data_IF_446738484175
#
_entry.id   IF_446738484175
#
_cell.length_a   1.000
_cell.length_b   1.000
_cell.length_c   1.000
_cell.angle_alpha   90.00
_cell.angle_beta   90.00
_cell.angle_gamma   90.00
#
_symmetry.space_group_name_H-M   'P 1'
#
loop_
_entity.id
_entity.type
_entity.pdbx_description
1 polymer ?
#
# COMPACT_ATOMS: atom_id res chain seq x y z
N UNK A 1 -21.11 4.52 7.07
CA UNK A 1 -20.09 4.28 6.04
C UNK A 1 -21.06 3.59 5.01
N UNK A 2 -21.13 4.19 3.43
CA UNK A 2 -22.33 3.53 2.64
C UNK A 2 -21.87 2.56 1.88
N UNK A 3 -22.24 1.22 1.62
CA UNK A 3 -21.52 0.39 0.81
C UNK A 3 -20.72 0.68 -0.16
N UNK A 4 -20.86 2.04 -1.19
CA UNK A 4 -20.24 2.12 -2.61
C UNK A 4 -18.88 2.97 -2.07
N UNK A 5 -18.86 3.37 -0.54
CA UNK A 5 -17.91 4.08 -0.14
C UNK A 5 -16.96 3.02 0.26
N UNK A 6 -17.42 2.00 0.92
CA UNK A 6 -16.62 0.39 1.21
C UNK A 6 -16.31 0.17 0.00
N UNK A 7 -16.78 -0.04 -1.10
CA UNK A 7 -16.24 -0.85 -2.28
C UNK A 7 -15.16 0.22 -2.64
N UNK A 8 -15.60 1.71 -3.10
CA UNK A 8 -14.73 2.28 -3.75
C UNK A 8 -13.19 2.25 -2.39
N UNK A 9 -12.98 2.30 -1.43
CA UNK A 9 -12.47 2.42 -0.53
C UNK A 9 -11.01 1.26 -0.67
N UNK A 10 -12.03 -0.18 -1.04
CA UNK A 10 -10.95 -1.00 -0.96
C UNK A 10 -10.52 -1.41 -2.89
N UNK A 11 -11.43 -0.77 -3.78
CA UNK A 11 -10.70 -1.23 -4.55
C UNK A 11 -9.50 0.19 -4.72
N UNK A 12 -9.42 0.89 -3.79
CA UNK A 12 -8.48 1.96 -3.82
C UNK A 12 -7.27 1.19 -3.00
N UNK A 13 -7.47 0.83 -2.03
CA UNK A 13 -6.18 -0.32 -1.27
C UNK A 13 -6.03 -1.34 -2.52
N UNK A 14 -6.84 -1.88 -2.88
CA UNK A 14 -6.02 -2.94 -3.75
C UNK A 14 -5.36 -2.21 -4.67
N UNK A 15 -5.37 -1.21 -5.13
CA UNK A 15 -4.73 -0.37 -6.26
C UNK A 15 -3.38 -0.09 -5.65
N UNK A 16 -3.41 0.44 -4.27
CA UNK A 16 -2.25 0.74 -3.80
C UNK A 16 -1.34 -0.63 -2.81
N UNK A 17 -1.73 -1.16 -2.76
CA UNK A 17 -1.15 -2.77 -2.47
C UNK A 17 -0.55 -3.65 -3.91
N UNK A 18 -1.87 -3.75 -5.29
CA UNK A 18 -1.34 -4.33 -6.29
C UNK A 18 0.08 -3.54 -7.22
N UNK A 19 0.14 -2.39 -6.51
CA UNK A 19 0.93 -1.26 -7.45
C UNK A 19 2.56 -1.60 -6.50
N UNK A 20 3.27 -1.95 -7.98
CA UNK A 20 4.69 -2.45 -7.26
C UNK A 20 5.20 -1.44 -6.34
N UNK A 21 5.69 -1.89 -5.03
CA UNK A 21 6.30 -1.01 -3.94
C UNK A 21 7.30 -2.09 -3.06
N UNK A 22 7.87 -1.43 -2.40
CA UNK A 22 8.93 -1.90 -1.52
C UNK A 22 8.62 -2.92 -0.46
N UNK A 23 7.04 -3.87 -0.59
CA UNK A 23 6.48 -4.50 0.70
C UNK A 23 6.06 -5.82 -0.86
N UNK A 24 5.52 -5.77 -1.67
CA UNK A 24 5.91 -6.64 -2.84
C UNK A 24 6.83 -7.11 -3.58
N UNK A 25 8.27 -6.02 -3.92
CA UNK A 25 9.55 -6.37 -4.16
C UNK A 25 9.97 -7.46 -3.46
N UNK A 26 9.88 -6.74 -1.66
CA UNK A 26 10.82 -7.52 -0.89
C UNK A 26 10.47 -9.37 -0.77
N UNK A 27 8.60 -9.19 -0.18
CA UNK A 27 8.05 -10.36 -1.01
C UNK A 27 8.31 -11.09 -1.87
N UNK A 28 8.59 -10.69 -2.87
CA UNK A 28 8.69 -11.68 -4.19
C UNK A 28 10.35 -12.08 -4.47
N UNK A 29 11.35 -11.07 -3.71
CA UNK A 29 12.79 -11.31 -3.51
C UNK A 29 13.19 -12.23 -2.69
N UNK A 30 12.34 -12.38 -1.16
CA UNK A 30 11.97 -13.58 -0.36
C UNK A 30 11.55 -14.90 -1.11
N UNK A 31 10.46 -15.01 -1.63
CA UNK A 31 9.79 -15.87 -2.10
C UNK A 31 10.69 -16.77 -3.40
N UNK A 32 11.40 -16.05 -3.47
CA UNK A 32 12.52 -16.12 -5.07
C UNK A 32 13.66 -17.85 -4.63
N UNK A 33 13.48 -17.29 -2.96
CA UNK A 33 14.37 -18.14 -2.28
C UNK A 33 14.01 -19.23 -1.66
N UNK A 34 12.65 -18.66 -0.73
CA UNK A 34 11.95 -19.07 0.14
C UNK A 34 10.57 -19.09 0.41
N UNK A 35 9.48 -19.57 -0.19
CA UNK A 35 8.24 -19.50 0.31
C UNK A 35 7.80 -18.93 1.83
N UNK A 36 8.61 -19.91 2.80
CA UNK A 36 8.20 -20.05 3.89
C UNK A 36 8.90 -18.30 4.20
N UNK A 37 10.07 -17.58 3.90
CA UNK A 37 10.72 -17.02 4.33
C UNK A 37 9.41 -15.37 3.72
N UNK A 38 8.79 -15.56 2.66
CA UNK A 38 8.37 -14.90 1.98
C UNK A 38 6.56 -14.70 2.78
N UNK A 39 6.13 -15.74 3.27
CA UNK A 39 4.96 -15.56 4.13
C UNK A 39 5.64 -14.84 5.84
N UNK A 40 5.97 -15.44 5.84
CA UNK A 40 6.98 -14.34 7.12
C UNK A 40 6.96 -13.09 6.97
N UNK A 41 7.68 -12.58 5.80
CA UNK A 41 7.30 -11.39 5.54
C UNK A 41 6.47 -10.60 5.19
N UNK A 42 5.24 -10.87 4.65
CA UNK A 42 4.20 -11.15 4.05
C UNK A 42 2.90 -10.29 5.88
N UNK A 43 3.37 -11.71 6.53
CA UNK A 43 3.23 -11.63 8.10
C UNK A 43 3.59 -10.11 8.48
N UNK A 44 4.98 -9.74 8.90
CA UNK A 44 5.42 -8.57 9.20
C UNK A 44 4.90 -7.59 8.43
N UNK A 45 4.76 -7.34 7.04
CA UNK A 45 4.14 -6.36 6.45
C UNK A 45 2.64 -5.91 6.73
N UNK A 46 1.82 -7.02 6.73
CA UNK A 46 0.54 -6.71 6.90
C UNK A 46 0.23 -6.27 8.72
N UNK A 47 1.80 -6.55 9.75
CA UNK A 47 1.32 -6.03 11.12
C UNK A 47 1.73 -4.80 10.81
N UNK A 48 2.85 -4.10 10.06
CA UNK A 48 3.38 -2.75 9.97
C UNK A 48 2.18 -2.14 9.84
N UNK A 49 1.29 -2.70 8.65
CA UNK A 49 -0.21 -1.97 8.01
C UNK A 49 -1.28 -1.91 9.24
N UNK A 50 -1.65 -3.24 9.82
CA UNK A 50 -2.42 -2.81 11.05
C UNK A 50 -1.89 -2.01 11.50
N UNK A 51 -1.04 -1.54 12.47
CA UNK A 51 -0.32 -0.28 13.06
C UNK A 51 -0.43 1.03 12.43
N UNK A 52 -0.68 1.37 11.52
CA UNK A 52 -1.17 2.24 10.54
C UNK A 52 -2.51 2.50 10.41
N UNK A 53 -3.21 1.40 10.27
CA UNK A 53 -4.56 0.78 10.11
C UNK A 53 -5.30 1.56 11.69
N UNK A 54 -4.56 0.91 12.52
CA UNK A 54 -5.06 1.18 14.08
C UNK A 54 -5.28 2.83 14.84
N UNK A 55 -3.64 3.19 14.29
CA UNK A 55 -3.71 4.41 14.84
C UNK A 55 -4.23 5.23 13.86
N UNK A 56 -4.60 5.39 12.79
CA UNK A 56 -5.03 6.25 12.03
C UNK A 56 -6.86 6.13 11.93
N UNK A 57 -7.22 5.13 12.62
CA UNK A 57 -8.98 5.01 12.86
C UNK A 57 -9.22 5.19 14.61
N UNK A 58 -8.25 5.18 15.02
CA UNK A 58 -8.55 5.32 16.65
C UNK A 58 -8.07 7.12 16.58
N UNK A 59 -6.84 7.68 15.93
CA UNK A 59 -6.14 9.11 15.99
C UNK A 59 -7.06 9.86 15.05
N UNK A 60 -7.69 9.51 14.10
CA UNK A 60 -7.97 10.93 13.09
C UNK A 60 -9.14 10.98 13.71
N UNK A 61 -10.54 10.69 13.68
CA UNK A 61 -11.55 10.73 14.00
C UNK A 61 -11.86 11.49 15.31
N UNK A 62 -11.05 11.54 16.37
CA UNK A 62 -10.70 12.51 17.46
C UNK A 62 -10.46 13.50 16.96
N UNK A 63 -9.29 13.84 16.12
CA UNK A 63 -8.73 14.91 16.12
C UNK A 63 -9.30 15.53 14.95
N UNK A 64 -10.16 15.26 13.76
CA UNK A 64 -10.80 15.78 13.22
C UNK A 64 -12.11 16.32 13.86
N UNK A 65 -12.51 16.13 14.74
CA UNK A 65 -13.83 16.60 15.59
C UNK A 65 -13.01 17.35 16.64
N UNK A 66 -11.53 17.37 16.96
CA UNK A 66 -11.54 18.75 17.67
C UNK A 66 -11.12 19.78 16.75
N UNK A 67 -10.88 19.68 16.00
CA UNK A 67 -9.90 20.75 14.75
C UNK A 67 -10.41 20.60 13.03
N UNK A 68 -11.99 20.38 13.24
CA UNK A 68 -12.28 20.70 11.56
C UNK A 68 -11.33 21.13 10.43
N UNK A 69 -10.34 22.15 10.65
CA UNK A 69 -9.55 22.50 9.86
C UNK A 69 -8.59 21.29 9.57
N UNK A 70 -8.27 20.56 10.29
CA UNK A 70 -7.03 19.21 10.27
C UNK A 70 -7.46 18.45 8.67
N UNK A 71 -8.77 18.06 8.95
CA UNK A 71 -9.45 17.55 7.81
C UNK A 71 -9.45 18.34 6.70
N UNK A 72 -9.86 19.60 6.21
CA UNK A 72 -8.90 20.23 4.66
C UNK A 72 -7.43 19.88 4.35
N UNK A 73 -6.73 19.71 5.58
CA UNK A 73 -5.37 20.15 5.37
C UNK A 73 -5.18 18.56 5.13
N UNK A 74 -5.27 18.00 5.25
CA UNK A 74 -5.05 15.85 5.12
C UNK A 74 -5.48 16.18 3.84
N UNK A 75 -6.74 16.37 3.48
CA UNK A 75 -7.48 16.83 2.28
C UNK A 75 -6.64 17.11 1.22
N UNK A 76 -6.02 19.02 1.16
CA UNK A 76 -5.24 18.97 0.46
C UNK A 76 -3.59 18.38 0.45
N UNK A 77 -3.55 18.14 1.27
CA UNK A 77 -1.90 17.38 1.25
C UNK A 77 -1.80 16.15 0.83
N UNK A 78 -2.92 15.20 1.23
CA UNK A 78 -3.46 14.08 0.51
C UNK A 78 -3.60 13.69 -0.63
N UNK A 79 -4.53 14.77 -1.08
CA UNK A 79 -4.66 14.59 -2.70
C UNK A 79 -3.50 15.30 -3.17
N UNK A 80 -2.44 16.33 -3.23
CA UNK A 80 -1.16 16.73 -3.31
C UNK A 80 -0.29 15.47 -3.73
N UNK A 81 -0.39 14.62 -2.81
CA UNK A 81 0.66 13.31 -2.77
C UNK A 81 -0.08 12.72 -3.56
N UNK A 82 -1.80 12.07 -3.71
CA UNK A 82 -2.13 11.18 -4.87
C UNK A 82 -1.84 11.32 -6.24
N UNK A 83 -1.95 12.67 -6.51
CA UNK A 83 -1.14 13.29 -8.27
C UNK A 83 0.16 12.95 -8.37
N UNK A 84 0.85 12.88 -6.95
CA UNK A 84 2.53 13.45 -7.18
C UNK A 84 2.80 11.39 -7.51
N UNK A 85 1.68 10.66 -6.76
CA UNK A 85 1.95 8.94 -7.02
C UNK A 85 0.96 8.53 -8.38
N UNK A 86 0.22 9.70 -8.73
CA UNK A 86 -0.57 9.29 -9.89
C UNK A 86 0.25 9.58 -11.01
N UNK A 87 1.55 10.48 -10.98
CA UNK A 87 2.22 11.36 -12.32
C UNK A 87 3.27 10.13 -11.76
N UNK A 88 4.10 9.87 -10.62
CA UNK A 88 4.89 8.61 -10.90
C UNK A 88 4.97 7.35 -11.52
N UNK A 89 3.83 6.82 -11.05
CA UNK A 89 3.15 5.53 -11.40
C UNK A 89 3.00 5.64 -12.96
N UNK A 90 2.43 6.24 -13.67
CA UNK A 90 2.27 6.96 -15.01
C UNK A 90 3.31 7.21 -16.26
N UNK A 91 4.29 7.72 -15.54
CA UNK A 91 5.34 7.99 -16.33
C UNK A 91 6.45 6.81 -16.12
N UNK A 92 6.18 6.58 -15.03
CA UNK A 92 7.09 4.91 -14.79
C UNK A 92 6.64 3.99 -15.91
N UNK A 93 5.06 3.78 -15.75
CA UNK A 93 4.95 3.02 -16.63
C UNK A 93 4.98 2.84 -18.08
N UNK A 94 4.96 3.92 -18.43
CA UNK A 94 5.45 4.53 -19.76
C UNK A 94 6.52 4.64 -20.36
N UNK A 95 7.73 4.45 -19.51
CA UNK A 95 9.16 4.49 -19.43
C UNK A 95 9.33 2.75 -19.36
N UNK A 96 8.45 2.00 -18.94
CA UNK A 96 9.11 0.29 -18.64
C UNK A 96 8.66 0.01 -19.54
N UNK A 97 7.31 0.21 -20.70
CA UNK A 97 7.04 -0.31 -21.86
C UNK A 97 8.03 -0.13 -22.66
N UNK A 98 9.04 0.64 -22.64
CA UNK A 98 10.15 1.08 -23.27
C UNK A 98 11.45 0.05 -23.51
N UNK A 99 11.46 -0.25 -21.96
CA UNK A 99 12.28 -1.06 -21.12
C UNK A 99 12.40 -2.36 -21.62
N UNK A 100 13.08 -3.14 -21.71
CA UNK A 100 13.41 -4.81 -21.64
C UNK A 100 13.05 -5.11 -19.82
N UNK A 101 11.20 -6.21 -20.00
CA UNK A 101 11.05 -6.93 -19.11
C UNK A 101 11.90 -7.19 -18.28
N UNK A 102 12.37 -6.80 -17.23
CA UNK A 102 13.11 -7.32 -15.62
C UNK A 102 12.12 -8.18 -14.80
N UNK A 103 12.49 -9.22 -14.69
CA UNK A 103 11.90 -10.18 -14.16
C UNK A 103 12.26 -10.27 -12.38
N UNK A 104 11.71 -9.87 -11.00
CA UNK A 104 12.09 -9.37 -10.24
C UNK A 104 12.24 -10.97 -9.64
N UNK A 105 13.50 -10.72 -8.90
CA UNK A 105 13.97 -12.26 -7.88
C UNK A 105 14.02 -13.61 -8.67
N UNK A 106 14.62 -13.41 -10.12
CA UNK A 106 14.98 -14.26 -11.00
C UNK A 106 16.96 -14.22 -11.10
N UNK A 107 17.44 -13.31 -10.44
CA UNK A 107 18.56 -13.30 -9.91
C UNK A 107 19.36 -14.45 -9.59
N UNK A 108 19.93 -14.94 -10.40
CA UNK A 108 20.84 -16.21 -10.04
C UNK A 108 21.86 -15.92 -9.43
N UNK A 109 22.56 -14.46 -9.44
CA UNK A 109 23.50 -14.08 -9.13
C UNK A 109 23.51 -12.72 -8.24
N UNK A 110 22.53 -12.24 -7.34
CA UNK A 110 22.03 -11.48 -6.89
C UNK A 110 22.64 -11.56 -5.22
N UNK A 111 23.73 -10.43 -4.50
CA UNK A 111 23.94 -10.60 -3.14
C UNK A 111 22.44 -11.63 -2.39
N UNK A 112 23.13 -12.04 -1.44
CA UNK A 112 22.02 -12.89 -0.60
C UNK A 112 21.72 -11.61 0.25
N UNK A 113 20.47 -11.30 0.55
CA UNK A 113 19.58 -10.51 0.94
C UNK A 113 20.54 -10.61 2.88
N UNK A 114 20.46 -8.96 2.93
CA UNK A 114 21.13 -9.38 4.81
C UNK A 114 19.97 -10.38 5.61
N UNK A 115 20.53 -11.31 6.56
CA UNK A 115 20.10 -11.79 7.15
C UNK A 115 19.66 -13.30 7.06
N UNK A 116 20.43 -13.84 5.48
CA UNK A 116 20.17 -15.26 5.33
C UNK A 116 21.52 -16.32 5.64
N UNK A 117 21.92 -17.74 6.07
CA UNK A 117 23.08 -18.11 6.43
C UNK A 117 23.74 -18.18 5.58
N UNK A 118 24.72 -18.70 5.10
CA UNK A 118 25.69 -19.66 3.92
C UNK A 118 24.85 -20.48 3.38
N UNK A 119 24.24 -20.95 3.75
CA UNK A 119 23.41 -22.33 3.59
C UNK A 119 22.16 -22.30 2.77
N UNK A 120 21.46 -20.32 2.71
CA UNK A 120 20.56 -20.04 1.74
C UNK A 120 19.43 -20.20 2.95
N UNK A 121 19.39 -20.14 4.44
CA UNK A 121 18.31 -20.85 5.40
C UNK A 121 18.01 -19.19 5.96
N UNK A 122 16.84 -18.59 6.00
CA UNK A 122 16.68 -17.23 7.28
C UNK A 122 16.01 -17.11 8.23
N UNK A 123 15.69 -17.10 9.30
CA UNK A 123 15.02 -17.40 10.32
C UNK A 123 13.59 -16.91 10.11
N UNK A 124 12.84 -17.46 10.51
CA UNK A 124 11.51 -16.82 10.34
C UNK A 124 11.21 -15.75 11.13
N UNK A 125 11.91 -15.09 12.29
CA UNK A 125 11.69 -13.81 13.05
C UNK A 125 12.58 -12.40 12.32
N UNK A 126 13.64 -13.63 11.85
CA UNK A 126 14.67 -12.12 10.74
C UNK A 126 13.55 -12.02 9.50
N UNK A 127 13.03 -12.84 8.89
CA UNK A 127 11.87 -12.22 7.35
C UNK A 127 10.55 -11.41 8.10
N UNK A 128 10.22 -12.24 9.43
CA UNK A 128 9.01 -11.31 9.63
C UNK A 128 9.70 -9.62 9.73
N UNK A 129 10.52 -9.33 10.74
CA UNK A 129 11.22 -8.07 10.81
C UNK A 129 11.19 -7.31 9.23
N UNK A 130 11.78 -8.27 8.31
CA UNK A 130 12.48 -7.26 7.46
C UNK A 130 10.95 -6.63 6.64
N UNK A 131 9.83 -8.02 6.81
CA UNK A 131 8.69 -7.35 6.63
C UNK A 131 8.09 -5.97 6.90
N UNK A 132 7.58 -6.46 8.51
CA UNK A 132 7.51 -5.07 9.03
C UNK A 132 8.20 -3.76 9.23
N UNK A 133 9.63 -4.17 9.23
CA UNK A 133 10.15 -2.69 9.09
C UNK A 133 9.92 -1.87 7.40
N UNK A 134 9.74 -2.87 6.55
CA UNK A 134 9.84 -2.52 4.94
C UNK A 134 8.86 -1.65 5.48
N UNK A 135 7.73 -2.30 5.80
CA UNK A 135 6.10 -1.41 5.60
C UNK A 135 5.92 -0.46 6.71
N UNK A 136 6.70 -0.39 7.77
CA UNK A 136 6.48 1.08 8.66
C UNK A 136 7.59 1.83 8.34
N UNK A 137 8.79 1.46 7.20
CA UNK A 137 9.50 2.68 6.44
C UNK A 137 9.13 2.56 5.22
N UNK A 138 7.62 2.51 4.67
CA UNK A 138 7.60 2.53 3.40
C UNK A 138 6.95 3.90 3.19
N UNK A 139 7.52 5.44 2.43
CA UNK A 139 6.92 6.03 2.45
C UNK A 139 5.71 6.72 1.61
N UNK A 140 5.89 5.41 0.92
CA UNK A 140 4.09 5.28 0.47
C UNK A 140 2.78 4.61 1.08
N UNK A 141 3.59 4.03 2.28
CA UNK A 141 2.09 3.47 3.04
C UNK A 141 1.90 5.00 4.12
N UNK A 142 3.04 5.36 4.63
CA UNK A 142 3.01 6.32 5.75
C UNK A 142 1.81 8.03 5.04
N UNK A 143 2.34 8.38 3.47
CA UNK A 143 1.45 9.57 3.34
C UNK A 143 0.14 8.90 2.98
N UNK A 144 0.05 7.50 2.31
CA UNK A 144 -2.02 7.13 2.22
C UNK A 144 -2.01 6.94 2.94
N UNK A 145 -1.62 6.60 4.19
CA UNK A 145 -2.98 6.42 5.45
C UNK A 145 -3.74 7.68 5.72
N UNK A 146 -2.97 8.91 5.79
CA UNK A 146 -3.75 10.09 5.71
C UNK A 146 -4.52 10.49 5.05
N UNK A 147 -3.60 10.28 3.77
CA UNK A 147 -4.75 11.35 2.36
C UNK A 147 -5.89 10.25 2.68
N UNK A 148 -6.21 9.04 2.49
CA UNK A 148 -7.14 7.55 2.27
C UNK A 148 -8.26 7.89 3.26
N UNK A 149 -7.51 7.64 5.04
CA UNK A 149 -8.43 7.73 5.92
C UNK A 149 -9.43 9.18 5.94
N UNK A 150 -8.67 10.19 5.74
CA UNK A 150 -9.02 11.43 6.11
C UNK A 150 -10.40 11.86 5.18
N UNK A 151 -10.72 11.07 3.66
CA UNK A 151 -11.89 11.08 3.16
C UNK A 151 -12.66 10.03 3.13
N UNK A 152 -12.69 9.00 3.75
CA UNK A 152 -13.25 7.92 3.57
C UNK A 152 -13.75 7.68 4.66
N UNK A 153 -13.18 8.02 5.72
CA UNK A 153 -13.93 7.83 7.40
C UNK A 153 -14.54 8.89 8.16
N UNK A 154 -15.45 8.82 8.37
CA UNK A 154 -16.39 10.04 9.17
C UNK A 154 -16.37 9.69 10.54
N UNK A 155 -16.04 11.10 11.45
CA UNK A 155 -16.28 10.89 12.33
C UNK A 155 -17.23 10.53 13.05
N UNK A 156 -18.34 10.70 13.00
CA UNK A 156 -19.65 10.03 13.14
C UNK A 156 -19.68 8.58 13.17
N UNK A 157 -18.69 7.88 12.61
CA UNK A 157 -18.63 6.66 12.89
C UNK A 157 -18.61 5.79 13.92
N UNK A 158 -19.52 4.82 14.48
CA UNK A 158 -19.27 3.96 15.49
C UNK A 158 -18.37 3.28 15.79
N UNK A 159 -17.79 2.43 16.61
CA UNK A 159 -16.83 1.94 16.96
C UNK A 159 -16.93 0.34 15.82
N UNK A 160 -17.80 0.06 15.71
CA UNK A 160 -18.00 -1.50 15.49
C UNK A 160 -17.74 -1.27 13.98
N UNK A 161 -17.79 0.53 13.32
CA UNK A 161 -18.20 0.37 11.66
C UNK A 161 -16.51 0.64 11.74
N UNK A 162 -15.99 1.54 12.72
CA UNK A 162 -14.16 1.66 11.76
C UNK A 162 -13.51 -0.10 12.58
N UNK A 163 -14.07 -0.72 13.28
CA UNK A 163 -13.35 -1.88 13.56
C UNK A 163 -14.14 -2.91 12.28
N UNK A 164 -14.87 -3.02 11.68
CA UNK A 164 -15.33 -3.44 10.46
C UNK A 164 -14.25 -3.07 9.02
N UNK A 165 -13.96 -2.01 8.98
CA UNK A 165 -13.22 -0.97 7.97
C UNK A 165 -12.15 -1.68 8.04
N UNK A 166 -11.83 -1.33 9.30
CA UNK A 166 -10.08 -1.63 9.37
C UNK A 166 -9.64 -3.59 9.37
N UNK A 167 -10.37 -4.42 9.52
CA UNK A 167 -10.68 -5.72 9.76
C UNK A 167 -10.52 -6.20 8.00
N UNK A 168 -11.41 -5.33 7.34
CA UNK A 168 -11.49 -5.84 5.53
C UNK A 168 -10.24 -5.22 5.01
N UNK A 169 -9.68 -3.95 5.67
CA UNK A 169 -8.42 -3.60 4.60
C UNK A 169 -7.17 -4.80 5.29
N UNK A 170 -6.88 -4.79 6.51
CA UNK A 170 -6.31 -5.88 7.06
C UNK A 170 -6.57 -7.40 6.40
N UNK A 171 -7.38 -7.45 6.58
CA UNK A 171 -7.56 -8.65 5.38
C UNK A 171 -7.42 -8.84 4.05
N UNK A 172 -7.81 -7.90 3.31
CA UNK A 172 -7.49 -7.64 2.01
C UNK A 172 -6.00 -7.82 1.75
N UNK A 173 -5.41 -6.70 2.79
CA UNK A 173 -4.09 -6.96 2.38
C UNK A 173 -3.15 -8.18 2.83
N UNK A 174 -3.17 -9.13 3.92
CA UNK A 174 -3.32 -10.39 4.13
C UNK A 174 -3.46 -11.06 3.05
N UNK A 175 -4.24 -11.15 2.41
CA UNK A 175 -5.01 -12.16 1.71
C UNK A 175 -3.73 -11.84 0.35
N UNK A 176 -3.65 -10.64 -0.23
CA UNK A 176 -3.02 -10.38 -1.20
C UNK A 176 -1.43 -10.62 -0.75
N UNK A 177 -0.79 -10.01 0.02
CA UNK A 177 0.56 -10.24 0.86
C UNK A 177 0.70 -11.73 0.76
N UNK A 178 0.07 -12.46 1.40
CA UNK A 178 0.20 -13.95 1.44
C UNK A 178 0.11 -14.40 -0.20
N UNK A 179 -1.01 -14.16 -0.77
CA UNK A 179 -1.23 -14.59 -2.28
C UNK A 179 0.44 -14.45 -3.01
N UNK A 180 0.76 -12.85 -3.21
CA UNK A 180 2.40 -12.92 -3.62
C UNK A 180 2.62 -13.73 -2.72
N UNK A 181 3.27 -14.06 -1.76
CA UNK A 181 4.81 -15.09 -1.61
C UNK A 181 4.53 -16.55 -1.94
N UNK A 182 2.84 -17.13 -1.92
CA UNK A 182 2.56 -18.25 -2.22
C UNK A 182 3.06 -17.98 -3.78
N UNK A 183 3.11 -17.28 -4.51
CA UNK A 183 2.41 -17.63 -5.99
C UNK A 183 3.63 -16.59 -6.46
N UNK A 184 4.94 -16.48 -5.75
CA UNK A 184 6.06 -15.93 -6.21
C UNK A 184 6.68 -15.89 -7.42
N UNK A 185 6.57 -17.03 -8.19
CA UNK A 185 7.39 -17.47 -9.94
C UNK A 185 6.47 -17.02 -10.37
N UNK A 186 4.82 -17.34 -10.38
CA UNK A 186 4.18 -16.87 -11.75
C UNK A 186 3.61 -15.16 -11.28
N UNK A 187 3.69 -14.28 -9.95
CA UNK A 187 3.69 -13.02 -9.95
C UNK A 187 4.46 -12.76 -10.45
N UNK A 188 5.81 -12.79 -9.81
CA UNK A 188 6.99 -12.53 -10.35
C UNK A 188 7.19 -12.79 -12.31
N UNK A 189 6.84 -13.55 -13.07
CA UNK A 189 6.50 -13.66 -14.31
C UNK A 189 5.74 -12.83 -14.91
N UNK A 190 4.25 -12.50 -14.24
CA UNK A 190 3.15 -11.58 -14.35
C UNK A 190 3.49 -10.34 -14.67
N UNK A 191 4.02 -10.01 -13.53
CA UNK A 191 4.46 -8.83 -13.18
C UNK A 191 5.16 -8.08 -14.29
N UNK A 192 6.71 -9.40 -14.54
CA UNK A 192 7.65 -8.69 -15.89
C UNK A 192 6.89 -8.26 -17.37
N UNK A 193 5.83 -8.66 -17.17
CA UNK A 193 5.29 -8.33 -18.48
C UNK A 193 3.85 -7.05 -18.59
N UNK A 194 3.83 -7.16 -17.18
CA UNK A 194 2.13 -6.06 -17.08
C UNK A 194 2.87 -5.22 -15.97
N UNK A 195 3.82 -4.88 -15.57
CA UNK A 195 4.04 -4.23 -14.21
C UNK A 195 3.73 -2.83 -15.29
N UNK A 196 3.90 -2.45 -16.18
CA UNK A 196 4.01 -1.18 -16.76
C UNK A 196 2.31 -1.39 -17.01
N UNK A 197 1.20 -2.14 -17.29
CA UNK A 197 0.07 -1.83 -17.24
C UNK A 197 -0.25 -1.50 -15.59
N UNK A 198 0.03 -2.20 -14.52
CA UNK A 198 -0.25 -2.06 -13.23
C UNK A 198 -0.28 -0.75 -12.95
N UNK A 199 1.05 -0.16 -12.91
CA UNK A 199 1.52 1.54 -12.43
C UNK A 199 0.63 2.14 -13.43
N UNK A 200 0.19 1.95 -14.91
CA UNK A 200 -0.50 2.76 -15.24
C UNK A 200 -2.24 3.21 -15.07
N UNK A 201 -2.38 1.90 -14.70
CA UNK A 201 -3.71 2.16 -14.11
C UNK A 201 -3.61 2.26 -12.54
N UNK A 202 -2.96 1.87 -11.85
CA UNK A 202 -2.81 2.27 -10.13
C UNK A 202 -2.97 4.03 -10.56
N UNK A 203 -2.25 4.26 -10.95
CA UNK A 203 -2.12 5.87 -11.59
C UNK A 203 -3.49 6.37 -11.95
N UNK A 204 -3.74 6.32 -12.67
CA UNK A 204 -5.42 6.66 -12.90
C UNK A 204 -6.25 6.55 -11.95
N UNK A 205 -6.24 5.82 -10.68
CA UNK A 205 -7.19 5.21 -9.96
C UNK A 205 -6.84 6.44 -9.15
N UNK A 206 -5.37 7.15 -8.64
CA UNK A 206 -4.96 7.68 -7.67
C UNK A 206 -4.65 9.26 -8.39
N UNK A 207 -4.87 9.61 -9.48
CA UNK A 207 -5.41 10.46 -10.44
C UNK A 207 -6.56 10.82 -10.64
N UNK A 208 -7.54 10.18 -10.13
CA UNK A 208 -8.95 10.58 -10.30
C UNK A 208 -9.73 10.67 -9.16
N UNK A 209 -8.81 9.88 -8.01
CA UNK A 209 -9.46 10.31 -6.40
C UNK A 209 -8.33 11.21 -6.12
N UNK A 210 -7.09 11.41 -6.05
CA UNK A 210 -6.39 12.94 -6.10
C UNK A 210 -6.61 14.34 -6.41
N UNK A 211 -7.46 14.28 -7.30
CA UNK A 211 -8.53 15.45 -8.40
C UNK A 211 -9.54 15.82 -7.62
N UNK A 212 -9.98 14.57 -7.67
CA UNK A 212 -11.51 14.85 -6.06
C UNK A 212 -11.13 15.11 -4.46
N UNK A 213 -10.24 14.79 -3.85
CA UNK A 213 -9.57 15.11 -3.05
C UNK A 213 -9.13 16.32 -2.78
N UNK A 214 -8.63 16.68 -3.50
CA UNK A 214 -7.99 17.95 -3.67
C UNK A 214 -8.99 19.07 -4.26
N UNK A 215 -9.85 19.10 -4.88
CA UNK A 215 -10.71 20.12 -4.97
C UNK A 215 -11.39 19.80 -3.93
N UNK A 216 -12.49 18.64 -2.55
CA UNK A 216 -12.65 19.07 -1.69
C UNK A 216 -12.34 19.79 -0.97
N UNK A 217 -10.99 19.65 -0.31
CA UNK A 217 -9.69 20.19 0.37
C UNK A 217 -9.47 21.84 0.04
N UNK A 218 -9.58 21.84 -1.64
CA UNK A 218 -9.31 23.56 -1.51
C UNK A 218 -11.03 24.16 -1.33
N UNK A 219 -12.13 23.57 -1.84
CA UNK A 219 -12.90 24.29 -1.60
C UNK A 219 -13.45 24.47 -0.06
N UNK A 220 -12.92 23.46 0.94
CA UNK A 220 -12.95 23.67 2.11
C UNK A 220 -12.08 25.05 2.79
N UNK A 221 -11.24 25.00 2.29
CA UNK A 221 -10.20 25.81 2.63
C UNK A 221 -10.69 27.58 2.09
N UNK A 222 -11.53 27.76 0.90
CA UNK A 222 -11.88 28.92 0.85
C UNK A 222 -13.36 29.28 1.64
N UNK A 223 -13.75 28.02 1.99
CA UNK A 223 -15.21 28.00 3.00
C UNK A 223 -14.58 28.41 4.43
N UNK A 224 -13.71 28.89 4.65
CA UNK A 224 -13.29 28.98 5.80
C UNK A 224 -12.83 30.53 6.18
#
# INVERSE_FOLDING_TARGET
MAISALVTLMGVWFAAIASPGPDVVQIIRLGARSTRAAVWAALGSTTGLTIWTVASLAGLSALISAHPGILVALQVLGGCYLLWMAYTAITGGIKERRAPATVVGTETRAPQPRGFTPDGIIKAATAYRMGFICDLSNPKVVIFFGAIFANFIDPGMGIGANLMVGAVLILESLVLFVGVALSTRAVSKWMAKNSAWVDIVSGAVFLLLGVIILFEGVRGLIAM
#
